data_IF_249880996800
#
_entry.id   IF_249880996800
#
_cell.length_a   1.000
_cell.length_b   1.000
_cell.length_c   1.000
_cell.angle_alpha   90.00
_cell.angle_beta   90.00
_cell.angle_gamma   90.00
#
_symmetry.space_group_name_H-M   'P 1'
#
loop_
_entity.id
_entity.type
_entity.pdbx_description
1 polymer ?
#
# COMPACT_ATOMS: atom_id res chain seq x y z
N UNK A 1 67.01 35.25 5.53
CA UNK A 1 66.90 34.31 5.66
C UNK A 1 66.07 33.25 5.99
N UNK A 2 65.72 32.37 5.19
CA UNK A 2 66.47 30.96 4.76
C UNK A 2 65.44 30.17 5.49
N UNK A 3 64.68 29.59 5.11
CA UNK A 3 64.52 28.84 3.51
C UNK A 3 63.67 27.44 3.64
N UNK A 4 62.72 26.71 2.53
CA UNK A 4 62.41 25.96 1.53
C UNK A 4 62.05 24.68 2.37
N UNK A 5 61.43 23.86 1.70
CA UNK A 5 60.06 23.46 1.54
C UNK A 5 59.76 22.04 1.61
N UNK A 6 58.51 21.30 1.69
CA UNK A 6 57.79 20.09 1.71
C UNK A 6 56.75 20.11 0.76
N UNK A 7 56.83 19.54 -0.86
CA UNK A 7 55.91 19.28 -1.47
C UNK A 7 54.88 18.01 -1.32
N UNK A 8 54.47 17.32 -2.40
CA UNK A 8 54.00 16.27 -2.67
C UNK A 8 52.56 16.14 -1.17
N UNK A 9 51.30 15.79 -2.09
CA UNK A 9 50.82 15.46 -3.09
C UNK A 9 48.85 15.07 -3.33
N UNK A 10 48.57 16.08 -4.17
CA UNK A 10 47.26 15.65 -4.61
C UNK A 10 46.84 15.89 -5.89
N UNK A 11 48.28 16.15 -6.44
CA UNK A 11 48.04 16.39 -8.10
C UNK A 11 47.68 14.98 -9.36
N UNK A 12 47.06 13.83 -8.87
CA UNK A 12 47.03 12.78 -9.74
C UNK A 12 45.37 12.40 -9.85
N UNK A 13 44.65 12.86 -10.14
CA UNK A 13 43.14 12.70 -10.22
C UNK A 13 42.70 13.58 -11.18
N UNK A 14 43.24 14.70 -12.05
CA UNK A 14 43.07 15.16 -12.98
C UNK A 14 43.57 15.07 -14.41
N UNK A 15 44.49 13.34 -14.28
CA UNK A 15 45.02 13.33 -15.76
C UNK A 15 44.10 11.77 -16.33
N UNK A 16 43.10 11.54 -16.24
CA UNK A 16 42.74 10.30 -16.88
C UNK A 16 41.63 11.05 -18.09
N UNK A 17 40.77 12.81 -17.30
CA UNK A 17 39.87 13.08 -18.44
C UNK A 17 40.04 13.83 -19.82
N UNK A 18 41.39 13.93 -19.87
CA UNK A 18 42.12 14.58 -20.89
C UNK A 18 42.29 13.79 -22.05
N UNK A 19 41.80 12.76 -22.22
CA UNK A 19 42.59 12.10 -23.99
C UNK A 19 40.93 11.51 -24.86
N UNK A 20 40.47 12.22 -24.43
CA UNK A 20 38.37 11.88 -25.27
C UNK A 20 38.33 13.26 -26.01
N UNK A 21 37.98 14.24 -25.19
CA UNK A 21 38.03 15.72 -25.39
C UNK A 21 38.69 16.18 -27.04
N UNK A 22 39.86 15.68 -27.25
CA UNK A 22 41.01 16.26 -28.35
C UNK A 22 40.99 15.10 -29.74
N UNK A 23 40.19 14.33 -29.29
CA UNK A 23 39.27 13.17 -30.69
C UNK A 23 38.20 14.19 -31.71
N UNK A 24 37.58 14.26 -30.44
CA UNK A 24 36.16 15.08 -31.37
C UNK A 24 36.14 16.38 -31.77
N UNK A 25 37.26 17.31 -31.39
CA UNK A 25 37.61 18.33 -31.68
C UNK A 25 38.10 18.38 -33.13
N UNK A 26 38.75 17.12 -33.54
CA UNK A 26 39.86 17.18 -35.04
C UNK A 26 38.79 16.66 -35.88
N UNK A 27 37.76 16.02 -35.38
CA UNK A 27 36.79 15.48 -36.35
C UNK A 27 35.62 16.69 -36.68
N UNK A 28 35.18 17.22 -35.75
CA UNK A 28 34.57 17.89 -36.17
C UNK A 28 35.00 19.62 -37.11
N UNK A 29 36.13 19.91 -36.65
CA UNK A 29 36.61 21.02 -37.62
C UNK A 29 37.06 20.53 -38.75
N UNK A 30 37.31 19.58 -39.34
CA UNK A 30 37.47 18.56 -40.44
C UNK A 30 36.22 18.41 -41.54
N UNK A 31 35.36 18.23 -40.90
CA UNK A 31 33.51 18.39 -41.43
C UNK A 31 33.36 19.68 -41.79
N UNK A 32 33.46 20.76 -41.04
CA UNK A 32 33.16 22.45 -41.68
C UNK A 32 34.29 22.72 -42.70
N UNK A 33 34.70 22.04 -42.76
CA UNK A 33 36.04 22.32 -44.20
C UNK A 33 36.13 21.82 -45.48
N UNK A 34 35.25 20.74 -45.65
CA UNK A 34 34.68 20.21 -47.02
C UNK A 34 33.53 20.48 -47.20
N UNK A 35 32.79 21.83 -46.96
CA UNK A 35 31.45 22.24 -47.36
C UNK A 35 31.46 23.44 -48.13
N UNK A 36 32.01 23.38 -49.27
CA UNK A 36 31.90 24.67 -50.36
C UNK A 36 32.57 24.04 -51.59
N UNK A 37 31.46 24.13 -52.22
CA UNK A 37 31.79 24.36 -54.38
C UNK A 37 31.68 22.71 -54.72
N UNK A 38 30.39 22.74 -55.07
CA UNK A 38 30.01 22.00 -56.46
C UNK A 38 30.65 22.15 -57.48
N UNK A 39 31.25 21.35 -58.35
CA UNK A 39 31.60 20.76 -59.47
C UNK A 39 32.37 19.45 -60.23
N UNK A 40 31.53 18.75 -61.07
CA UNK A 40 32.17 17.77 -61.98
C UNK A 40 33.04 16.86 -61.91
N UNK A 41 32.40 15.95 -61.76
CA UNK A 41 33.27 14.17 -62.11
C UNK A 41 33.80 14.26 -63.60
N UNK A 42 35.52 13.77 -63.84
CA UNK A 42 35.40 12.96 -64.70
C UNK A 42 36.22 11.86 -63.98
N UNK A 43 36.17 10.61 -65.00
CA UNK A 43 36.99 9.96 -65.62
C UNK A 43 38.09 9.30 -64.97
N UNK A 44 38.91 8.10 -64.58
CA UNK A 44 40.20 7.47 -65.25
C UNK A 44 41.46 7.07 -64.20
N UNK A 45 41.87 6.39 -63.98
CA UNK A 45 43.55 6.78 -63.65
C UNK A 45 44.13 5.50 -62.72
N UNK A 46 44.37 4.15 -63.52
CA UNK A 46 45.02 3.71 -62.90
C UNK A 46 46.77 3.59 -61.84
N UNK A 47 46.76 3.18 -61.24
CA UNK A 47 48.46 2.16 -61.58
C UNK A 47 48.61 1.96 -59.74
N UNK A 48 48.71 0.54 -59.08
CA UNK A 48 50.03 -0.34 -58.67
C UNK A 48 51.27 0.69 -58.49
N UNK A 49 51.98 0.07 -57.53
CA UNK A 49 52.22 -1.38 -57.24
C UNK A 49 53.09 -1.79 -55.85
N UNK A 50 53.26 -2.91 -55.64
CA UNK A 50 53.92 -3.70 -54.88
C UNK A 50 55.02 -3.06 -53.58
N UNK A 51 55.35 -4.18 -52.44
CA UNK A 51 55.54 -5.73 -52.78
C UNK A 51 55.94 -5.88 -50.74
N UNK A 52 54.98 -7.08 -50.74
CA UNK A 52 55.92 -7.88 -49.11
C UNK A 52 56.53 -7.54 -48.23
N UNK A 53 56.14 -7.56 -46.92
CA UNK A 53 56.35 -9.06 -46.19
C UNK A 53 55.52 -9.24 -45.08
N UNK A 54 54.79 -10.62 -44.82
CA UNK A 54 54.92 -11.08 -43.40
C UNK A 54 53.58 -11.03 -42.70
N UNK A 55 52.80 -12.34 -42.98
CA UNK A 55 52.10 -13.32 -41.70
C UNK A 55 50.97 -12.69 -41.19
N UNK A 56 49.90 -13.80 -41.68
CA UNK A 56 48.98 -13.99 -40.89
C UNK A 56 48.14 -13.07 -40.49
N UNK A 57 46.98 -14.17 -41.39
CA UNK A 57 45.37 -14.73 -41.59
C UNK A 57 44.74 -13.69 -40.19
N UNK A 58 43.32 -13.28 -40.32
CA UNK A 58 42.28 -13.62 -40.67
C UNK A 58 41.15 -12.97 -41.41
N UNK A 59 40.57 -13.02 -42.43
CA UNK A 59 39.54 -12.56 -42.91
C UNK A 59 38.55 -12.13 -42.17
N UNK A 60 37.60 -11.23 -42.48
CA UNK A 60 36.27 -10.96 -42.47
C UNK A 60 36.10 -10.16 -43.60
N UNK A 61 34.99 -11.21 -44.68
CA UNK A 61 34.37 -10.36 -45.41
C UNK A 61 33.30 -9.20 -45.51
N UNK A 62 33.28 -8.02 -45.97
CA UNK A 62 32.55 -7.24 -47.09
C UNK A 62 31.11 -8.39 -46.35
N UNK A 63 29.83 -6.81 -46.31
CA UNK A 63 29.10 -6.85 -46.55
C UNK A 63 28.02 -5.71 -45.80
N UNK A 64 28.47 -4.43 -46.07
CA UNK A 64 27.48 -3.57 -47.16
C UNK A 64 26.33 -3.03 -46.33
N UNK A 65 25.98 -1.71 -46.45
CA UNK A 65 24.64 -1.45 -46.43
C UNK A 65 23.82 -1.58 -45.57
N UNK A 66 23.17 -0.12 -45.20
CA UNK A 66 22.43 0.30 -44.51
C UNK A 66 22.17 0.01 -43.02
N UNK A 67 22.29 1.07 -42.18
CA UNK A 67 21.81 1.50 -40.47
C UNK A 67 22.90 1.83 -39.40
N UNK A 68 23.45 2.91 -39.72
CA UNK A 68 23.77 4.48 -39.30
C UNK A 68 22.71 5.33 -38.37
N UNK A 69 21.58 5.39 -38.72
CA UNK A 69 21.04 6.41 -37.80
C UNK A 69 20.05 5.72 -36.95
N UNK A 70 19.32 4.41 -36.86
CA UNK A 70 18.53 3.99 -35.72
C UNK A 70 19.55 3.52 -34.32
N UNK A 71 20.50 3.22 -34.66
CA UNK A 71 21.42 2.94 -33.70
C UNK A 71 22.14 3.73 -32.96
N UNK A 72 22.41 4.94 -33.82
CA UNK A 72 23.21 6.04 -33.08
C UNK A 72 22.02 6.66 -31.79
N UNK A 73 20.81 6.80 -32.35
CA UNK A 73 19.24 7.40 -31.44
C UNK A 73 19.01 6.09 -30.05
N UNK A 74 19.42 4.91 -30.45
CA UNK A 74 19.17 3.66 -29.41
C UNK A 74 20.40 4.28 -28.41
N UNK A 75 21.99 3.91 -28.93
CA UNK A 75 23.11 4.30 -28.22
C UNK A 75 22.80 5.61 -27.21
N UNK A 76 22.20 7.08 -27.94
CA UNK A 76 22.28 8.06 -26.93
C UNK A 76 20.77 8.24 -25.93
N UNK A 77 19.30 7.35 -26.84
CA UNK A 77 18.98 7.12 -25.14
C UNK A 77 19.29 6.38 -24.28
N UNK A 78 20.06 5.37 -24.36
CA UNK A 78 20.82 4.15 -23.58
C UNK A 78 21.51 5.07 -22.52
N UNK A 79 22.24 5.97 -22.84
CA UNK A 79 23.10 6.71 -22.02
C UNK A 79 22.56 7.83 -21.37
N UNK A 80 21.33 8.66 -22.19
CA UNK A 80 20.15 9.42 -21.08
C UNK A 80 19.50 8.60 -20.48
N UNK A 81 18.35 7.36 -20.47
CA UNK A 81 17.93 6.83 -19.69
C UNK A 81 19.18 6.34 -18.54
N UNK A 82 20.35 6.24 -18.34
CA UNK A 82 21.23 5.76 -16.99
C UNK A 82 21.72 6.95 -16.70
N UNK A 83 21.76 8.29 -17.36
CA UNK A 83 21.74 9.86 -16.69
C UNK A 83 20.20 10.11 -16.34
N UNK A 84 19.33 9.94 -16.37
CA UNK A 84 17.88 9.71 -16.03
C UNK A 84 17.55 9.27 -14.69
N UNK A 85 17.99 8.03 -14.47
CA UNK A 85 18.07 7.28 -13.19
C UNK A 85 19.03 7.33 -12.43
N UNK A 86 20.24 7.89 -12.76
CA UNK A 86 20.96 8.18 -12.00
C UNK A 86 20.69 9.47 -11.05
N UNK A 87 20.32 10.74 -11.90
CA UNK A 87 19.78 11.96 -11.21
C UNK A 87 19.01 11.78 -10.37
N UNK A 88 17.48 10.92 -11.10
CA UNK A 88 16.18 10.15 -10.05
C UNK A 88 17.16 9.84 -8.58
N UNK A 89 18.13 8.56 -8.63
CA UNK A 89 18.60 8.22 -7.62
C UNK A 89 19.47 9.62 -6.95
N UNK A 90 19.87 10.48 -7.45
CA UNK A 90 20.72 11.43 -6.76
C UNK A 90 19.64 12.74 -5.79
N UNK A 91 18.33 12.72 -6.51
CA UNK A 91 17.31 13.55 -5.62
C UNK A 91 16.73 12.65 -4.58
N UNK A 92 16.44 11.68 -4.46
CA UNK A 92 16.08 10.52 -3.86
C UNK A 92 17.00 10.28 -2.68
N UNK A 93 18.52 10.68 -3.17
CA UNK A 93 19.70 10.67 -2.07
C UNK A 93 19.20 11.72 -1.09
N UNK A 94 19.09 12.98 -1.64
CA UNK A 94 19.20 14.25 -0.78
C UNK A 94 18.09 14.39 -0.14
N UNK A 95 16.69 13.71 -0.75
CA UNK A 95 15.45 13.58 0.31
C UNK A 95 15.55 13.04 1.23
N UNK A 96 16.42 11.44 1.19
CA UNK A 96 16.57 10.54 2.28
C UNK A 96 17.50 11.12 3.74
N UNK A 97 18.25 12.32 2.90
CA UNK A 97 19.58 12.66 4.26
C UNK A 97 18.82 13.69 4.74
N UNK A 98 18.32 14.82 4.10
CA UNK A 98 17.08 15.90 4.09
C UNK A 98 16.35 14.97 5.72
N UNK A 99 15.42 14.46 4.87
CA UNK A 99 14.18 14.22 6.16
C UNK A 99 15.44 13.58 7.63
N UNK A 100 16.16 12.72 7.11
CA UNK A 100 17.16 11.87 8.22
C UNK A 100 17.59 13.04 9.23
N UNK A 101 17.61 14.10 8.67
CA UNK A 101 18.49 15.25 9.32
C UNK A 101 17.61 16.33 10.49
N UNK A 102 16.24 16.00 9.98
CA UNK A 102 15.07 16.56 10.89
C UNK A 102 14.44 15.82 11.64
N UNK A 103 15.01 15.53 12.72
CA UNK A 103 14.79 14.76 13.92
C UNK A 103 13.44 14.89 14.54
N UNK A 104 12.55 16.22 14.36
CA UNK A 104 11.57 16.56 14.60
C UNK A 104 10.73 16.09 13.93
N UNK A 105 10.39 16.35 12.67
CA UNK A 105 9.61 15.39 11.35
C UNK A 105 9.95 14.05 11.50
N UNK A 106 10.77 13.44 11.64
CA UNK A 106 11.08 12.18 11.31
C UNK A 106 10.49 11.51 12.70
N UNK A 107 10.15 12.14 14.21
CA UNK A 107 9.65 11.54 15.34
C UNK A 107 8.46 11.99 14.93
N UNK A 108 8.19 12.82 14.58
CA UNK A 108 6.70 13.78 13.93
C UNK A 108 5.65 12.25 13.40
N UNK A 109 6.61 11.58 12.08
CA UNK A 109 5.90 10.98 11.28
C UNK A 109 5.97 9.52 11.88
N UNK A 110 6.84 8.93 12.75
CA UNK A 110 6.85 7.85 13.04
C UNK A 110 6.27 7.81 14.63
N UNK A 111 6.48 8.62 15.30
CA UNK A 111 5.52 8.89 16.46
C UNK A 111 3.73 8.58 16.70
N UNK A 112 3.28 9.73 15.76
CA UNK A 112 2.10 9.92 15.24
C UNK A 112 1.05 8.63 14.66
N UNK A 113 1.96 8.08 13.54
CA UNK A 113 0.97 6.76 13.05
C UNK A 113 1.09 5.86 14.02
N UNK A 114 2.09 5.21 15.02
CA UNK A 114 2.89 4.80 16.00
C UNK A 114 1.57 5.35 17.21
N UNK A 115 1.27 6.11 17.87
CA UNK A 115 0.39 6.20 18.62
C UNK A 115 -1.32 5.98 18.03
N UNK A 116 -1.20 6.24 16.99
CA UNK A 116 -2.18 5.76 16.39
C UNK A 116 -2.97 4.33 16.19
N UNK A 117 -1.88 3.82 15.59
CA UNK A 117 -1.51 2.13 15.93
C UNK A 117 -2.43 1.69 16.85
N UNK A 118 -1.56 2.31 18.27
CA UNK A 118 -2.41 1.73 19.68
C UNK A 118 -3.59 1.98 20.09
N UNK A 119 -3.63 3.38 19.60
CA UNK A 119 -5.23 3.71 19.93
C UNK A 119 -5.99 2.92 19.01
N UNK A 120 -5.80 2.88 18.42
CA UNK A 120 -7.00 1.63 17.09
C UNK A 120 -7.00 0.32 17.58
N UNK A 121 -5.59 -0.19 17.77
CA UNK A 121 -5.77 -1.83 18.60
C UNK A 121 -6.27 -1.85 19.87
N UNK A 122 -6.17 -0.58 20.42
CA UNK A 122 -7.21 -0.49 22.18
C UNK A 122 -8.87 -0.43 21.37
N UNK A 123 -8.99 0.79 20.41
CA UNK A 123 -10.46 0.83 20.13
C UNK A 123 -11.02 -0.62 19.27
N UNK A 124 -10.39 -1.32 18.48
CA UNK A 124 -10.63 -2.42 17.89
C UNK A 124 -10.51 -4.07 18.59
N UNK A 125 -9.78 -3.69 20.03
CA UNK A 125 -9.89 -5.09 20.99
C UNK A 125 -11.46 -4.93 21.91
N UNK A 126 -11.70 -3.27 22.12
CA UNK A 126 -12.70 -2.97 22.96
C UNK A 126 -14.05 -2.99 22.34
N UNK A 127 -13.97 -2.65 21.05
CA UNK A 127 -15.22 -2.31 20.50
C UNK A 127 -15.73 -3.42 19.64
N UNK A 128 -15.04 -4.89 19.94
CA UNK A 128 -15.41 -6.21 19.33
C UNK A 128 -15.79 -7.17 20.57
N UNK A 129 -14.95 -6.85 21.81
CA UNK A 129 -14.78 -8.09 23.00
C UNK A 129 -15.77 -7.57 24.22
N UNK A 130 -16.94 -7.86 24.40
CA UNK A 130 -17.80 -7.61 25.80
C UNK A 130 -18.44 -6.99 25.34
N UNK A 131 -19.62 -6.80 24.67
CA UNK A 131 -20.55 -5.90 24.06
C UNK A 131 -21.26 -6.02 25.19
N UNK A 132 -21.67 -4.76 25.91
CA UNK A 132 -22.77 -5.26 26.89
C UNK A 132 -24.35 -5.13 26.27
N UNK A 133 -24.83 -6.44 26.49
CA UNK A 133 -25.84 -6.97 25.33
C UNK A 133 -26.82 -7.25 26.76
N UNK A 134 -28.53 -7.13 26.75
CA UNK A 134 -29.44 -6.89 27.35
C UNK A 134 -29.95 -8.20 26.73
N UNK A 135 -31.53 -8.98 27.63
CA UNK A 135 -32.42 -9.38 26.98
C UNK A 135 -33.28 -9.34 27.66
N UNK A 136 -34.63 -9.27 26.35
CA UNK A 136 -35.95 -9.63 27.07
C UNK A 136 -36.44 -10.73 26.73
N UNK A 137 -36.65 -11.21 27.36
CA UNK A 137 -37.32 -12.98 27.47
C UNK A 137 -38.60 -12.84 27.80
N UNK A 138 -39.24 -13.03 27.10
CA UNK A 138 -41.06 -12.81 26.66
C UNK A 138 -41.61 -14.62 26.37
N UNK A 139 -40.68 -15.41 26.26
CA UNK A 139 -41.25 -16.92 26.33
C UNK A 139 -40.89 -17.34 28.10
N UNK A 140 -39.96 -17.34 28.32
CA UNK A 140 -39.76 -17.90 29.67
C UNK A 140 -39.36 -19.12 30.45
N UNK A 141 -39.29 -19.84 29.12
CA UNK A 141 -39.06 -21.50 28.67
C UNK A 141 -37.52 -22.07 28.56
N UNK A 142 -37.60 -23.05 29.03
CA UNK A 142 -35.86 -23.71 28.80
C UNK A 142 -35.21 -23.57 27.88
N UNK A 143 -35.92 -23.98 26.39
CA UNK A 143 -35.44 -23.33 25.47
C UNK A 143 -34.51 -22.00 25.33
N UNK A 144 -35.72 -20.68 25.68
CA UNK A 144 -35.08 -19.51 25.86
C UNK A 144 -33.84 -19.00 26.73
N UNK A 145 -33.89 -19.90 27.97
CA UNK A 145 -32.74 -19.93 28.57
C UNK A 145 -31.77 -20.84 27.93
N UNK A 146 -31.65 -21.92 27.11
CA UNK A 146 -30.62 -22.55 27.08
C UNK A 146 -29.72 -21.50 25.79
N UNK A 147 -30.88 -20.57 24.65
CA UNK A 147 -30.13 -19.59 23.70
C UNK A 147 -29.82 -18.36 24.64
N UNK A 148 -30.19 -17.68 25.79
CA UNK A 148 -29.53 -16.98 26.61
C UNK A 148 -28.27 -17.48 27.22
N UNK A 149 -28.15 -18.28 28.07
CA UNK A 149 -27.07 -19.17 27.72
C UNK A 149 -25.55 -19.32 26.68
N UNK A 150 -26.16 -19.31 25.88
CA UNK A 150 -25.27 -19.66 24.07
C UNK A 150 -25.06 -18.31 23.87
N UNK A 151 -25.64 -17.28 24.06
CA UNK A 151 -25.12 -15.94 24.07
C UNK A 151 -24.55 -15.70 24.90
N UNK A 152 -24.65 -15.77 26.19
CA UNK A 152 -23.59 -15.30 27.18
C UNK A 152 -22.24 -15.87 26.72
N UNK A 153 -22.45 -17.41 26.67
CA UNK A 153 -21.14 -17.75 26.49
C UNK A 153 -20.03 -17.27 25.00
N UNK A 154 -20.93 -16.22 24.10
CA UNK A 154 -19.67 -15.96 22.90
C UNK A 154 -18.66 -14.92 23.39
N UNK A 155 -17.87 -14.46 22.58
CA UNK A 155 -16.35 -14.16 23.11
C UNK A 155 -16.92 -12.47 23.17
N UNK A 156 -17.97 -12.18 22.04
CA UNK A 156 -18.47 -10.78 21.45
C UNK A 156 -19.21 -10.34 22.39
N UNK A 157 -20.32 -11.00 23.05
CA UNK A 157 -21.09 -10.61 23.42
C UNK A 157 -21.55 -10.76 25.32
N UNK A 158 -21.70 -9.74 26.07
CA UNK A 158 -21.88 -10.10 27.58
C UNK A 158 -23.48 -9.98 27.65
N UNK A 159 -23.71 -10.45 28.79
CA UNK A 159 -24.77 -10.30 28.98
C UNK A 159 -25.49 -9.48 30.42
N UNK A 160 -24.93 -8.41 30.40
CA UNK A 160 -25.25 -7.76 31.81
C UNK A 160 -26.44 -7.43 32.78
N UNK A 161 -27.65 -7.37 32.08
CA UNK A 161 -29.10 -7.63 32.27
C UNK A 161 -30.33 -8.14 31.23
N UNK A 162 -31.24 -8.41 31.97
CA UNK A 162 -32.52 -9.22 31.78
C UNK A 162 -33.50 -7.59 31.83
N UNK A 163 -34.11 -7.80 30.16
CA UNK A 163 -34.71 -6.72 30.56
C UNK A 163 -36.47 -6.83 30.95
N UNK A 164 -37.54 -6.32 31.48
CA UNK A 164 -38.59 -6.33 31.77
C UNK A 164 -39.46 -5.80 30.85
N UNK A 165 -39.06 -4.98 30.12
CA UNK A 165 -39.77 -3.98 29.19
C UNK A 165 -39.40 -3.31 27.78
N UNK A 166 -39.60 -2.97 27.11
CA UNK A 166 -39.22 -2.58 25.87
C UNK A 166 -38.83 -0.99 25.44
N UNK A 167 -39.41 -0.30 26.71
CA UNK A 167 -39.16 0.87 27.24
C UNK A 167 -37.95 1.05 28.07
N UNK A 168 -37.33 -0.25 29.05
CA UNK A 168 -36.70 -0.12 29.72
C UNK A 168 -35.24 -0.22 28.72
N UNK A 169 -35.28 -0.79 27.79
CA UNK A 169 -34.72 -1.66 26.72
C UNK A 169 -34.38 0.22 25.91
N UNK A 170 -34.88 0.80 25.31
CA UNK A 170 -35.24 1.98 24.80
C UNK A 170 -33.84 2.88 25.59
N UNK A 171 -34.80 3.19 26.95
CA UNK A 171 -33.47 4.00 27.87
C UNK A 171 -32.27 3.74 28.07
N UNK A 172 -31.87 2.50 28.21
CA UNK A 172 -30.73 1.26 28.40
C UNK A 172 -29.84 1.27 27.33
N UNK A 173 -30.18 1.61 26.37
CA UNK A 173 -29.70 1.60 25.05
C UNK A 173 -29.44 3.46 24.74
N UNK A 174 -29.74 4.50 24.88
CA UNK A 174 -30.32 5.89 24.91
C UNK A 174 -28.96 6.28 25.93
N UNK A 175 -28.52 5.60 26.96
CA UNK A 175 -28.30 6.23 27.83
C UNK A 175 -26.52 5.54 27.76
N UNK A 176 -26.52 4.67 26.46
CA UNK A 176 -25.27 3.77 26.23
C UNK A 176 -24.50 2.87 27.45
N UNK A 177 -26.01 2.51 28.19
CA UNK A 177 -25.63 1.46 29.00
C UNK A 177 -25.66 -0.09 28.56
N UNK A 178 -26.34 -0.20 27.30
CA UNK A 178 -26.50 -1.50 26.45
C UNK A 178 -25.79 -0.67 24.94
N UNK A 179 -25.13 -1.66 24.72
CA UNK A 179 -25.07 -1.57 23.14
C UNK A 179 -26.09 -2.65 22.04
N UNK A 180 -26.15 -3.82 22.75
CA UNK A 180 -27.21 -4.41 22.21
C UNK A 180 -28.35 -4.79 23.36
N UNK A 181 -29.62 -5.31 22.25
CA UNK A 181 -30.59 -6.09 23.00
C UNK A 181 -31.09 -6.95 22.18
N UNK A 182 -31.27 -8.24 23.20
CA UNK A 182 -31.98 -9.38 22.03
C UNK A 182 -33.41 -9.50 22.58
N UNK A 183 -34.68 -9.46 21.67
CA UNK A 183 -35.91 -9.92 21.77
C UNK A 183 -36.12 -11.54 21.75
N UNK A 184 -36.32 -12.18 22.35
CA UNK A 184 -36.71 -13.38 22.38
C UNK A 184 -38.70 -13.44 22.30
N UNK A 185 -39.43 -13.54 21.64
CA UNK A 185 -40.77 -13.34 21.75
C UNK A 185 -41.28 -14.43 22.34
N UNK A 186 -42.71 -14.16 23.24
CA UNK A 186 -43.52 -14.92 23.51
C UNK A 186 -44.01 -16.20 22.67
N UNK A 187 -43.78 -17.73 23.42
CA UNK A 187 -43.92 -18.60 22.91
C UNK A 187 -43.27 -19.04 21.55
N UNK A 188 -41.69 -18.75 21.57
CA UNK A 188 -41.09 -19.31 21.02
C UNK A 188 -40.39 -20.56 21.20
N UNK A 189 -40.69 -21.43 22.15
CA UNK A 189 -40.31 -22.81 22.71
C UNK A 189 -41.92 -23.64 22.20
N UNK A 190 -42.73 -22.71 22.51
CA UNK A 190 -44.01 -23.37 21.74
C UNK A 190 -43.95 -23.84 20.26
N UNK A 191 -43.58 -22.85 19.31
CA UNK A 191 -43.50 -22.82 17.67
C UNK A 191 -42.72 -23.95 17.69
N UNK A 192 -41.27 -23.56 18.20
CA UNK A 192 -40.15 -24.79 17.86
C UNK A 192 -41.03 -26.03 17.83
N UNK A 193 -41.56 -26.63 19.21
CA UNK A 193 -41.86 -27.69 19.49
C UNK A 193 -43.29 -27.96 18.71
N UNK A 194 -43.95 -27.03 17.97
CA UNK A 194 -44.99 -26.94 16.95
C UNK A 194 -44.47 -27.89 15.56
N UNK A 195 -43.01 -27.48 15.52
CA UNK A 195 -42.45 -27.10 13.75
C UNK A 195 -43.24 -25.65 13.17
N UNK A 196 -43.04 -24.90 14.02
CA UNK A 196 -43.60 -23.29 13.12
C UNK A 196 -42.66 -23.00 12.86
N UNK A 197 -41.82 -22.59 11.89
CA UNK A 197 -40.35 -22.26 11.18
C UNK A 197 -40.83 -21.63 10.27
N UNK A 198 -39.64 -20.46 10.61
CA UNK A 198 -39.12 -19.69 11.26
C UNK A 198 -39.57 -19.18 12.35
N UNK A 199 -39.18 -19.04 13.70
CA UNK A 199 -39.23 -18.28 14.55
C UNK A 199 -38.48 -16.82 14.89
N UNK A 200 -39.10 -16.18 15.26
CA UNK A 200 -38.34 -14.62 15.04
C UNK A 200 -38.03 -14.31 16.16
N UNK A 201 -35.88 -14.14 16.29
CA UNK A 201 -35.69 -13.87 17.03
C UNK A 201 -35.08 -12.26 16.60
N UNK A 202 -35.46 -10.91 17.46
CA UNK A 202 -35.66 -9.74 17.10
C UNK A 202 -33.85 -9.07 17.94
N UNK A 203 -33.08 -8.46 17.34
CA UNK A 203 -31.89 -8.00 18.08
C UNK A 203 -32.16 -6.16 17.18
N UNK A 204 -31.70 -5.42 18.14
CA UNK A 204 -31.82 -3.90 18.48
C UNK A 204 -30.72 -3.38 18.44
N UNK A 205 -29.94 -2.82 18.26
CA UNK A 205 -28.14 -2.40 18.46
C UNK A 205 -28.51 -1.00 18.03
N UNK A 206 -27.52 -0.39 19.06
CA UNK A 206 -27.20 1.14 18.85
C UNK A 206 -26.39 1.11 17.34
N UNK A 207 -26.52 1.94 16.70
CA UNK A 207 -26.11 2.09 15.39
C UNK A 207 -25.18 3.54 15.13
N UNK A 208 -24.78 4.14 16.60
CA UNK A 208 -23.85 5.15 16.60
C UNK A 208 -22.37 4.79 16.12
N UNK A 209 -22.23 3.70 16.35
CA UNK A 209 -20.94 2.76 15.58
C UNK A 209 -21.56 2.16 14.99
N UNK A 210 -21.56 2.32 13.50
CA UNK A 210 -22.20 1.11 12.57
C UNK A 210 -21.52 -0.39 12.77
N UNK A 211 -19.72 -0.16 12.68
CA UNK A 211 -18.68 -1.56 12.57
C UNK A 211 -19.29 -2.49 13.85
N UNK A 212 -19.10 -1.52 15.10
CA UNK A 212 -19.31 -2.55 16.42
C UNK A 212 -20.77 -2.97 16.19
N UNK A 213 -21.74 -2.11 15.75
CA UNK A 213 -23.41 -2.90 15.45
C UNK A 213 -23.71 -3.83 14.79
N UNK A 214 -22.47 -3.88 13.34
CA UNK A 214 -22.28 -5.01 12.64
C UNK A 214 -21.89 -6.48 13.40
N UNK A 215 -20.85 -5.79 13.39
CA UNK A 215 -19.77 -7.39 14.34
C UNK A 215 -21.03 -7.86 15.52
N UNK A 216 -21.77 -7.34 15.92
CA UNK A 216 -22.35 -7.22 17.34
C UNK A 216 -23.47 -8.41 17.01
N UNK A 217 -24.30 -7.57 15.91
CA UNK A 217 -25.71 -8.74 15.11
C UNK A 217 -24.98 -9.74 14.61
N UNK A 218 -23.91 -9.86 13.72
CA UNK A 218 -23.17 -10.94 13.22
C UNK A 218 -23.02 -11.91 14.65
N UNK A 219 -22.68 -11.75 15.08
CA UNK A 219 -22.29 -12.73 16.45
C UNK A 219 -23.23 -13.10 17.13
N UNK A 220 -24.94 -12.45 17.07
CA UNK A 220 -25.66 -12.80 17.76
C UNK A 220 -26.78 -13.91 16.44
N UNK A 221 -26.36 -13.35 15.38
CA UNK A 221 -26.46 -14.37 14.14
C UNK A 221 -25.73 -16.00 14.23
N UNK A 222 -24.76 -15.79 14.31
CA UNK A 222 -23.89 -16.49 14.46
C UNK A 222 -24.15 -18.35 15.59
N UNK A 223 -24.68 -17.24 16.84
CA UNK A 223 -25.27 -17.78 18.27
C UNK A 223 -26.55 -18.74 17.57
N UNK A 224 -27.58 -17.97 16.69
CA UNK A 224 -28.40 -18.30 17.15
C UNK A 224 -28.51 -19.59 15.44
N UNK A 225 -27.90 -19.36 14.54
CA UNK A 225 -27.30 -20.46 13.50
C UNK A 225 -26.86 -21.71 14.26
N UNK A 226 -25.62 -21.60 15.09
CA UNK A 226 -25.52 -22.69 16.06
C UNK A 226 -26.44 -23.26 16.56
N UNK A 227 -27.47 -22.49 17.66
CA UNK A 227 -28.22 -23.03 18.21
C UNK A 227 -29.42 -24.05 17.26
N UNK A 228 -29.91 -23.36 16.49
CA UNK A 228 -30.87 -23.94 15.43
C UNK A 228 -30.05 -25.24 14.92
N UNK A 229 -29.03 -24.99 14.29
CA UNK A 229 -28.33 -26.38 14.24
C UNK A 229 -28.25 -27.27 15.50
N UNK A 230 -28.18 -27.18 16.53
CA UNK A 230 -27.77 -28.25 17.45
C UNK A 230 -29.61 -28.78 18.04
N UNK A 231 -30.48 -28.01 17.13
CA UNK A 231 -31.64 -28.49 17.49
C UNK A 231 -32.61 -28.94 16.62
N UNK A 232 -31.95 -29.15 15.65
CA UNK A 232 -32.14 -30.19 14.48
C UNK A 232 -31.54 -31.41 14.61
N UNK A 233 -29.76 -31.33 14.98
CA UNK A 233 -29.31 -32.43 15.71
C UNK A 233 -30.04 -33.41 16.72
N UNK A 234 -30.44 -32.56 18.06
CA UNK A 234 -30.58 -33.11 18.88
C UNK A 234 -32.30 -33.37 19.19
N UNK A 235 -32.88 -32.94 18.63
CA UNK A 235 -34.32 -33.06 18.18
C UNK A 235 -34.93 -34.06 17.00
N UNK A 236 -34.16 -34.28 16.41
CA UNK A 236 -33.94 -34.76 14.92
C UNK A 236 -35.71 -34.05 14.18
N UNK A 237 -35.45 -32.86 14.20
CA UNK A 237 -36.44 -31.65 13.25
C UNK A 237 -35.87 -31.48 12.03
N UNK A 238 -36.76 -32.61 11.51
CA UNK A 238 -36.86 -32.17 9.96
C UNK A 238 -37.44 -30.79 9.49
N UNK A 239 -36.69 -30.30 9.34
CA UNK A 239 -37.04 -28.59 8.86
C UNK A 239 -37.32 -29.20 7.00
N UNK A 240 -38.23 -28.38 6.88
CA UNK A 240 -38.54 -28.92 5.24
C UNK A 240 -37.34 -27.16 4.52
N UNK A 241 -36.25 -27.96 4.29
CA UNK A 241 -34.56 -26.59 3.79
C UNK A 241 -35.54 -26.84 2.17
N UNK A 242 -36.14 -25.68 1.86
CA UNK A 242 -36.82 -25.38 0.50
C UNK A 242 -35.16 -24.86 -0.26
N UNK A 243 -34.59 -24.68 0.63
CA UNK A 243 -33.47 -23.99 -0.23
C UNK A 243 -31.96 -24.31 0.72
N UNK A 244 -30.90 -25.62 0.73
CA UNK A 244 -30.01 -26.06 1.05
C UNK A 244 -29.07 -24.66 0.72
N UNK A 245 -28.83 -23.83 1.80
CA UNK A 245 -27.89 -22.46 2.54
C UNK A 245 -26.76 -22.78 2.92
N UNK A 246 -26.04 -23.49 2.24
CA UNK A 246 -24.44 -23.48 2.83
C UNK A 246 -23.36 -22.68 2.58
N UNK A 247 -23.31 -21.73 3.72
CA UNK A 247 -22.59 -20.71 3.93
C UNK A 247 -21.01 -21.57 3.99
N UNK A 248 -20.19 -21.60 2.94
CA UNK A 248 -18.58 -21.98 3.54
C UNK A 248 -17.75 -20.85 3.36
N UNK A 249 -17.50 -20.27 4.54
CA UNK A 249 -16.78 -19.16 5.05
C UNK A 249 -14.94 -19.51 5.26
N UNK A 250 -14.30 -19.15 3.81
CA UNK A 250 -12.98 -19.93 3.59
C UNK A 250 -12.12 -18.49 3.63
N UNK A 251 -12.27 -17.33 4.20
CA UNK A 251 -11.16 -16.33 4.54
C UNK A 251 -11.31 -16.14 5.59
N UNK A 252 -11.87 -15.87 6.26
CA UNK A 252 -11.80 -15.59 8.05
C UNK A 252 -13.06 -16.48 8.42
N UNK A 253 -12.91 -18.06 8.83
CA UNK A 253 -13.86 -18.84 9.46
C UNK A 253 -14.65 -18.14 11.13
N UNK A 254 -13.85 -17.56 11.36
CA UNK A 254 -14.35 -16.73 12.94
C UNK A 254 -14.41 -15.64 12.79
N UNK A 255 -14.48 -15.03 11.93
CA UNK A 255 -15.08 -13.86 11.09
C UNK A 255 -14.62 -12.51 12.36
N UNK A 256 -13.38 -13.04 12.45
CA UNK A 256 -12.77 -11.61 13.30
C UNK A 256 -12.27 -10.56 12.61
N UNK A 257 -13.07 -9.36 13.06
CA UNK A 257 -12.75 -8.37 12.74
C UNK A 257 -11.21 -7.67 12.23
N UNK A 258 -10.45 -8.02 13.54
CA UNK A 258 -8.96 -7.74 13.42
C UNK A 258 -8.25 -8.24 12.32
N UNK A 259 -8.74 -9.29 11.58
CA UNK A 259 -7.81 -9.77 9.99
C UNK A 259 -8.18 -8.86 8.96
N UNK A 260 -9.40 -8.43 9.38
CA UNK A 260 -9.70 -7.73 7.91
C UNK A 260 -8.99 -5.97 8.06
N UNK A 261 -9.25 -5.67 9.09
CA UNK A 261 -8.65 -3.85 9.95
C UNK A 261 -7.44 -3.85 10.24
N UNK A 262 -6.51 -4.83 10.54
CA UNK A 262 -5.35 -4.42 10.72
C UNK A 262 -4.42 -4.60 9.19
N UNK A 263 -4.34 -5.17 8.18
CA UNK A 263 -4.00 -4.85 7.09
C UNK A 263 -4.09 -3.41 6.42
N UNK A 264 -5.98 -3.38 6.67
CA UNK A 264 -6.23 -2.06 5.95
C UNK A 264 -5.40 -0.82 6.45
N UNK A 265 -5.48 -0.78 8.23
CA UNK A 265 -5.28 0.42 8.81
C UNK A 265 -3.49 0.33 8.62
N UNK A 266 -2.38 -0.77 8.23
CA UNK A 266 -1.12 -0.53 8.03
C UNK A 266 -1.13 0.26 6.56
N UNK A 267 -1.98 -0.32 5.26
CA UNK A 267 -2.12 0.80 4.05
C UNK A 267 -2.61 1.73 4.12
N UNK A 268 -2.80 2.22 5.52
CA UNK A 268 -3.46 3.80 5.72
C UNK A 268 -2.24 4.71 6.07
N UNK A 269 -1.81 4.25 7.26
CA UNK A 269 -0.12 4.75 7.32
C UNK A 269 0.57 4.51 6.62
N UNK A 270 1.01 3.63 6.26
CA UNK A 270 1.87 3.59 4.88
C UNK A 270 1.48 4.74 3.70
N UNK A 271 0.26 5.25 3.62
CA UNK A 271 -0.19 6.29 2.88
C UNK A 271 -0.18 7.53 3.24
N UNK A 272 -0.44 7.83 5.05
CA UNK A 272 -0.72 9.23 5.44
C UNK A 272 0.95 9.74 5.51
N UNK A 273 1.78 8.51 5.62
CA UNK A 273 3.13 8.70 6.01
C UNK A 273 3.78 9.66 4.57
N UNK A 274 3.63 8.69 3.48
CA UNK A 274 3.75 9.05 2.22
C UNK A 274 3.13 10.54 1.82
N UNK A 275 2.09 10.66 1.75
CA UNK A 275 1.41 11.91 1.57
C UNK A 275 2.31 13.10 2.68
N UNK A 276 2.43 13.02 3.55
CA UNK A 276 3.01 13.95 4.59
C UNK A 276 4.70 14.13 4.63
N UNK A 277 5.17 13.17 4.03
CA UNK A 277 6.97 13.42 3.55
C UNK A 277 7.17 13.92 2.09
N UNK A 278 6.08 13.65 1.01
CA UNK A 278 5.79 14.33 0.45
C UNK A 278 5.38 15.74 0.11
N UNK A 279 4.54 15.90 0.89
CA UNK A 279 3.99 17.61 1.02
C UNK A 279 4.65 18.29 1.92
N UNK A 280 5.04 17.57 3.22
CA UNK A 280 5.98 18.60 4.05
C UNK A 280 7.66 19.01 3.18
N UNK A 281 8.05 17.88 2.55
CA UNK A 281 9.13 18.70 1.84
C UNK A 281 9.13 19.15 -0.08
N UNK A 282 7.81 19.41 0.11
CA UNK A 282 7.56 20.30 -0.91
C UNK A 282 7.39 21.71 -0.08
N UNK A 283 6.23 21.76 0.57
CA UNK A 283 6.34 23.17 1.21
C UNK A 283 7.63 23.64 1.53
N UNK A 284 8.65 22.55 2.58
CA UNK A 284 9.69 23.23 2.74
C UNK A 284 10.67 24.02 1.82
N UNK A 285 10.81 23.51 0.56
CA UNK A 285 11.51 23.93 -0.29
C UNK A 285 11.04 24.96 -1.11
N UNK A 286 9.26 25.34 -1.11
CA UNK A 286 8.51 26.85 -1.89
C UNK A 286 8.98 27.49 -0.38
N UNK A 287 8.94 27.41 0.91
CA UNK A 287 9.47 28.58 1.75
C UNK A 287 10.91 29.01 2.10
N UNK A 288 11.87 27.94 1.83
CA UNK A 288 13.42 28.06 1.69
C UNK A 288 13.62 28.73 0.00
N UNK A 289 13.01 28.66 -1.00
CA UNK A 289 13.44 29.13 -2.16
C UNK A 289 14.07 28.07 -3.10
N UNK A 290 14.53 27.19 -1.87
CA UNK A 290 15.13 25.78 -3.19
C UNK A 290 14.25 25.46 -4.34
N UNK A 291 12.97 25.41 -4.19
CA UNK A 291 12.09 24.97 -5.59
C UNK A 291 12.93 26.11 -6.84
N UNK A 292 12.88 27.17 -6.95
CA UNK A 292 12.98 28.17 -7.66
C UNK A 292 14.87 28.14 -8.25
N UNK A 293 15.90 27.40 -7.49
CA UNK A 293 17.30 27.12 -7.74
C UNK A 293 16.90 26.08 -8.39
N UNK A 294 16.10 24.59 -8.22
CA UNK A 294 16.01 23.91 -8.44
C UNK A 294 15.32 23.77 -10.42
N UNK A 295 14.30 24.76 -10.55
CA UNK A 295 13.65 24.81 -12.08
C UNK A 295 14.68 25.39 -12.84
N UNK A 296 15.83 26.11 -12.09
CA UNK A 296 17.15 26.38 -13.46
C UNK A 296 18.10 25.64 -13.55
N UNK A 297 17.93 24.47 -12.68
CA UNK A 297 19.01 22.81 -13.32
C UNK A 297 18.72 22.32 -14.23
N UNK A 298 19.25 21.67 -15.32
CA UNK A 298 19.05 20.61 -16.41
C UNK A 298 17.89 19.55 -15.85
N UNK A 299 17.33 19.23 -14.87
CA UNK A 299 16.40 18.52 -14.03
C UNK A 299 14.93 18.63 -15.37
N UNK A 300 14.59 17.57 -16.01
CA UNK A 300 13.09 17.49 -16.10
C UNK A 300 11.75 17.46 -15.35
N UNK A 301 10.91 18.44 -15.72
CA UNK A 301 9.90 18.27 -14.69
C UNK A 301 9.49 16.72 -14.36
N UNK A 302 9.02 15.52 -14.76
CA UNK A 302 9.01 14.47 -14.75
C UNK A 302 10.13 13.55 -13.78
N UNK A 303 11.24 13.96 -13.90
CA UNK A 303 12.13 13.65 -13.01
C UNK A 303 12.51 14.19 -11.31
N UNK A 304 12.01 14.89 -11.67
CA UNK A 304 11.42 15.98 -10.08
C UNK A 304 10.04 15.55 -9.15
N UNK A 305 9.16 15.18 -10.04
CA UNK A 305 7.64 14.17 -9.83
C UNK A 305 8.31 13.16 -9.08
N UNK A 306 8.92 11.80 -9.58
CA UNK A 306 9.33 11.29 -9.31
C UNK A 306 10.53 11.16 -8.40
N UNK A 307 11.25 12.09 -8.10
CA UNK A 307 12.61 12.40 -7.39
C UNK A 307 12.08 12.38 -6.13
N UNK A 308 10.72 12.86 -5.88
CA UNK A 308 10.27 13.61 -4.67
C UNK A 308 9.11 12.02 -4.00
#
# INVERSE_FOLDING_TARGET
>A
MAGTPLLTSTRRRRASANRYGASICRWCSRIHKQGGDAVHLPAGGWLLNFHREGAKVARISMRSLFFPRVLCVFAVRLDLAQTVFSRVGTLLIKELIQFRRDWVLLVFILLAPALQLVLMAQAIARGVVEQPTAVLDLDRSPLSRQLIVDLDNSETLRIKRYLISTDEMRELLDRGVIRLAVIIPAGFAAGLSRGDFPQEVQVIADGSNAVSASISIGSVADVVNRFSADLIAGYGLVVPEFVDFRTDIRFNPTLDFRDFSLPAQLGFVVYQVTLAVASLGLARERELGTLEQLMVTPLRQSELTLGK
#
